data_IF_006662890432
#
_entry.id   IF_006662890432
#
_cell.length_a   1.000
_cell.length_b   1.000
_cell.length_c   1.000
_cell.angle_alpha   90.00
_cell.angle_beta   90.00
_cell.angle_gamma   90.00
#
_symmetry.space_group_name_H-M   'P 1'
#
loop_
_entity.id
_entity.type
_entity.pdbx_description
1 polymer ?
#
# COMPACT_ATOMS: atom_id res chain seq x y z
N UNK A 1 9.34 -22.18 -4.71
CA UNK A 1 10.86 -22.06 -4.25
C UNK A 1 11.00 -21.68 -2.99
N UNK A 2 10.21 -21.77 -2.01
CA UNK A 2 10.67 -21.55 -0.70
C UNK A 2 11.86 -20.40 -0.17
N UNK A 3 11.56 -19.32 -0.73
CA UNK A 3 12.51 -18.07 -0.47
C UNK A 3 12.25 -17.33 0.19
N UNK A 4 12.86 -16.73 0.68
CA UNK A 4 12.38 -15.81 2.06
C UNK A 4 13.04 -14.65 2.06
N UNK A 5 12.67 -13.74 1.99
CA UNK A 5 13.38 -12.00 1.90
C UNK A 5 13.37 -11.22 2.84
N UNK A 6 14.32 -10.24 3.82
CA UNK A 6 13.47 -10.13 5.10
C UNK A 6 14.29 -7.94 4.86
N UNK A 7 15.10 -7.94 4.08
CA UNK A 7 15.44 -6.51 3.78
C UNK A 7 14.48 -5.67 2.92
N UNK A 8 14.05 -4.31 3.09
CA UNK A 8 13.08 -3.68 2.32
C UNK A 8 13.44 -4.07 0.92
N UNK A 9 15.10 -3.67 0.53
CA UNK A 9 15.20 -3.82 -0.74
C UNK A 9 14.92 -4.83 -1.49
N UNK A 10 15.32 -6.08 -0.73
CA UNK A 10 15.35 -7.86 -1.02
C UNK A 10 13.67 -7.62 -1.44
N UNK A 11 12.82 -7.26 -0.43
CA UNK A 11 11.55 -7.81 -0.45
C UNK A 11 10.80 -6.85 -1.68
N UNK A 12 11.44 -5.79 -2.43
CA UNK A 12 11.19 -5.08 -3.89
C UNK A 12 11.36 -5.13 -4.70
N UNK A 13 12.54 -6.10 -4.68
CA UNK A 13 13.16 -6.52 -5.87
C UNK A 13 12.54 -7.41 -6.09
N UNK A 14 12.79 -8.46 -5.12
CA UNK A 14 12.26 -10.00 -5.81
C UNK A 14 10.53 -9.55 -6.05
N UNK A 15 9.56 -8.93 -5.46
CA UNK A 15 8.52 -8.44 -5.69
C UNK A 15 8.37 -7.84 -7.22
N UNK A 16 8.78 -7.17 -7.71
CA UNK A 16 9.42 -6.31 -8.71
C UNK A 16 9.87 -7.67 -9.87
N UNK A 17 10.57 -8.69 -9.75
CA UNK A 17 10.91 -9.75 -10.70
C UNK A 17 9.39 -10.71 -10.58
N UNK A 18 8.42 -11.24 -9.60
CA UNK A 18 7.65 -11.90 -10.25
C UNK A 18 6.40 -11.34 -10.48
N UNK A 19 6.38 -9.93 -10.02
CA UNK A 19 4.86 -9.42 -10.47
C UNK A 19 5.00 -8.58 -11.91
N UNK A 20 6.72 -8.44 -12.47
CA UNK A 20 6.68 -8.39 -13.65
C UNK A 20 6.46 -9.18 -14.85
N UNK A 21 6.63 -10.60 -14.47
CA UNK A 21 6.67 -11.46 -15.02
C UNK A 21 5.15 -11.59 -14.90
N UNK A 22 4.44 -11.00 -14.35
CA UNK A 22 2.59 -11.37 -14.41
C UNK A 22 2.13 -9.79 -14.98
N UNK A 23 3.21 -9.09 -15.32
CA UNK A 23 2.35 -7.97 -15.89
C UNK A 23 2.06 -6.92 -15.04
N UNK A 24 2.10 -6.94 -13.70
CA UNK A 24 1.46 -6.34 -12.55
C UNK A 24 2.16 -4.99 -12.56
N UNK A 25 1.17 -4.14 -11.51
CA UNK A 25 1.01 -2.51 -11.92
C UNK A 25 1.23 -1.36 -13.01
N UNK A 26 0.93 -2.30 -13.98
CA UNK A 26 0.94 -1.61 -14.94
C UNK A 26 -0.43 -0.32 -15.37
N UNK A 27 0.15 0.75 -15.38
CA UNK A 27 -0.98 2.35 -15.16
C UNK A 27 -0.32 3.46 -16.13
N UNK A 28 -1.77 3.42 -17.18
CA UNK A 28 -1.75 4.38 -17.89
C UNK A 28 -2.71 5.67 -17.45
N UNK A 29 -2.32 6.82 -17.20
CA UNK A 29 -3.31 7.64 -16.86
C UNK A 29 -3.27 9.31 -17.20
N UNK A 30 -3.83 10.16 -17.36
CA UNK A 30 -3.75 11.62 -17.39
C UNK A 30 -3.84 12.31 -16.21
N UNK A 31 -2.48 12.84 -15.54
CA UNK A 31 -2.74 13.52 -14.43
C UNK A 31 -2.84 15.18 -14.34
N UNK A 32 -2.73 15.66 -13.17
CA UNK A 32 -2.45 16.71 -13.45
C UNK A 32 -0.84 17.39 -12.50
N UNK A 33 -0.17 18.16 -13.59
CA UNK A 33 0.88 18.91 -12.84
C UNK A 33 0.85 19.89 -11.78
N UNK A 34 1.48 20.11 -11.00
CA UNK A 34 1.46 21.22 -10.55
C UNK A 34 1.12 22.16 -10.94
N UNK A 35 1.91 22.48 -11.79
CA UNK A 35 2.27 23.67 -12.72
C UNK A 35 0.71 24.18 -13.54
N UNK A 36 -0.06 23.25 -13.29
CA UNK A 36 -1.66 23.15 -13.98
C UNK A 36 -1.87 22.73 -14.98
N UNK A 37 -1.12 21.72 -15.88
CA UNK A 37 -0.63 21.37 -17.01
C UNK A 37 -1.37 19.40 -16.89
N UNK A 38 -2.30 19.43 -17.86
CA UNK A 38 -2.16 17.81 -17.78
C UNK A 38 -1.31 17.11 -18.59
N UNK A 39 -0.84 15.55 -18.31
CA UNK A 39 0.08 15.22 -18.87
C UNK A 39 -0.38 13.50 -18.94
N UNK A 40 -0.14 13.21 -19.74
CA UNK A 40 -0.57 11.53 -20.03
C UNK A 40 1.24 10.80 -19.28
N UNK A 41 0.64 9.99 -18.64
CA UNK A 41 2.01 8.98 -17.56
C UNK A 41 1.51 7.54 -18.03
N UNK A 42 2.69 6.76 -18.45
CA UNK A 42 2.48 5.07 -18.17
C UNK A 42 3.58 4.71 -17.72
N UNK A 43 3.07 4.13 -16.55
CA UNK A 43 3.98 3.72 -15.14
C UNK A 43 3.75 2.13 -15.12
N UNK A 44 5.20 1.83 -14.67
CA UNK A 44 4.84 -0.03 -14.14
C UNK A 44 5.36 -0.13 -13.28
N UNK A 45 4.73 -0.62 -11.93
CA UNK A 45 5.26 -0.83 -10.56
C UNK A 45 4.68 -1.81 -10.02
N UNK A 46 5.51 -3.00 -10.61
CA UNK A 46 4.60 -4.07 -10.21
C UNK A 46 5.08 -4.97 -8.29
N UNK A 47 6.21 -4.55 -7.93
CA UNK A 47 6.65 -4.72 -6.29
C UNK A 47 6.07 -4.11 -5.64
N UNK A 48 5.30 -2.36 -5.82
CA UNK A 48 4.68 -1.31 -5.36
C UNK A 48 3.27 -1.94 -5.46
N UNK A 49 2.78 -2.09 -6.60
CA UNK A 49 1.21 -2.42 -6.84
C UNK A 49 1.06 -3.77 -6.03
N UNK A 50 1.71 -4.86 -5.58
CA UNK A 50 1.55 -6.05 -4.77
C UNK A 50 1.96 -5.86 -3.06
N UNK A 51 3.03 -4.73 -2.91
CA UNK A 51 2.94 -4.37 -1.78
C UNK A 51 1.25 -3.62 -0.77
N UNK A 52 1.30 -2.46 -1.93
CA UNK A 52 -0.12 -2.38 -1.73
C UNK A 52 -1.34 -2.71 -1.34
N UNK A 53 -1.47 -3.78 -2.42
CA UNK A 53 -3.21 -4.20 -2.02
C UNK A 53 -2.05 -5.28 -0.66
N UNK A 54 -1.34 -5.89 -0.52
CA UNK A 54 -1.45 -6.66 0.92
C UNK A 54 -0.97 -5.79 1.96
N UNK A 55 -0.38 -4.61 1.79
CA UNK A 55 -0.81 -3.61 2.99
C UNK A 55 -2.22 -3.14 3.51
N UNK A 56 -3.04 -2.47 2.40
CA UNK A 56 -4.35 -2.57 2.21
C UNK A 56 -5.19 -3.54 2.84
N UNK A 57 -5.14 -5.02 3.26
CA UNK A 57 -5.70 -5.94 3.41
C UNK A 57 -5.24 -5.85 4.75
N UNK A 58 -3.97 -5.80 5.36
CA UNK A 58 -3.54 -6.01 6.05
C UNK A 58 -4.06 -4.78 7.49
N UNK A 59 -4.39 -3.37 6.89
CA UNK A 59 -4.91 -2.31 7.70
C UNK A 59 -6.61 -2.74 7.32
N UNK A 60 -7.37 -3.40 7.12
CA UNK A 60 -8.75 -3.89 6.75
C UNK A 60 -8.68 -4.78 8.37
N UNK A 61 -7.65 -5.23 8.16
CA UNK A 61 -7.86 -6.68 9.44
C UNK A 61 -7.50 -6.43 10.86
N UNK A 62 -6.64 -5.33 10.48
CA UNK A 62 -6.09 -5.29 12.30
C UNK A 62 -6.54 -3.51 12.83
N UNK A 63 -6.20 -2.83 11.65
CA UNK A 63 -6.53 -1.30 12.22
C UNK A 63 -8.23 -1.19 12.59
N UNK A 64 -8.87 -0.37 13.80
CA UNK A 64 -9.57 0.35 13.97
C UNK A 64 -10.82 0.86 12.56
N UNK A 65 -11.86 0.67 12.53
CA UNK A 65 -12.63 1.48 12.05
C UNK A 65 -12.44 2.86 11.35
N UNK A 66 -12.72 3.79 12.26
CA UNK A 66 -12.45 4.80 12.50
C UNK A 66 -11.43 5.58 11.63
N UNK A 67 -9.91 4.50 12.94
CA UNK A 67 -9.00 4.80 12.34
C UNK A 67 -8.63 4.81 10.95
N UNK A 68 -9.16 4.38 10.31
CA UNK A 68 -8.46 3.62 9.08
C UNK A 68 -9.17 4.96 7.93
N UNK A 69 -10.61 5.04 8.55
CA UNK A 69 -11.48 6.22 7.43
C UNK A 69 -10.53 6.99 7.85
N UNK A 70 -10.21 7.87 8.82
CA UNK A 70 -9.32 8.63 8.56
C UNK A 70 -8.42 9.09 8.10
N UNK A 71 -7.05 7.79 8.42
CA UNK A 71 -6.43 7.70 7.57
C UNK A 71 -6.30 7.52 6.16
N UNK A 72 -7.04 7.49 5.16
CA UNK A 72 -7.75 6.94 4.09
C UNK A 72 -7.87 8.63 3.20
N UNK A 73 -8.09 9.89 4.12
CA UNK A 73 -8.25 11.07 3.94
C UNK A 73 -6.88 11.21 3.90
N UNK A 74 -5.86 11.63 5.15
CA UNK A 74 -4.64 11.81 5.22
C UNK A 74 -3.68 11.18 4.12
N UNK A 75 -4.11 9.78 3.81
CA UNK A 75 -3.09 9.00 2.85
C UNK A 75 -3.36 9.75 1.83
N UNK A 76 -4.71 10.44 0.72
CA UNK A 76 -4.46 11.33 -0.26
C UNK A 76 -4.20 12.60 -0.30
N UNK A 77 -3.92 13.33 1.47
CA UNK A 77 -3.19 14.44 1.21
C UNK A 77 -2.24 14.39 1.42
N UNK A 78 -1.21 13.44 2.56
CA UNK A 78 0.01 12.93 1.31
C UNK A 78 0.38 12.66 0.35
N UNK A 79 -0.04 11.87 -0.20
CA UNK A 79 0.31 11.92 -1.93
C UNK A 79 0.69 13.02 -2.60
N UNK A 80 -0.37 14.12 -2.38
CA UNK A 80 -0.49 15.64 -3.09
C UNK A 80 0.49 15.75 -3.09
N UNK A 81 1.08 16.51 -1.36
CA UNK A 81 2.07 16.82 -0.77
C UNK A 81 3.32 16.55 -1.52
N UNK A 82 3.42 15.02 -1.67
CA UNK A 82 4.85 14.27 -1.79
C UNK A 82 4.80 14.80 -3.69
N UNK A 83 3.97 14.62 -4.12
CA UNK A 83 3.61 15.05 -5.97
C UNK A 83 4.10 16.15 -5.92
N UNK A 84 3.65 17.22 -5.01
CA UNK A 84 3.73 18.90 -5.69
C UNK A 84 5.30 19.53 -4.69
N UNK A 85 6.57 18.06 -4.58
CA UNK A 85 7.64 18.57 -3.65
C UNK A 85 7.25 18.82 -2.62
N UNK A 86 6.22 19.39 -1.47
CA UNK A 86 6.12 19.59 0.12
C UNK A 86 6.84 18.55 1.17
N UNK A 87 7.86 18.09 0.52
CA UNK A 87 8.33 16.60 1.64
C UNK A 87 8.55 16.76 2.57
N UNK A 88 9.70 18.19 3.10
CA UNK A 88 9.71 18.89 3.99
C UNK A 88 9.19 19.82 4.60
N UNK A 89 7.98 20.21 4.02
CA UNK A 89 6.95 21.34 5.43
C UNK A 89 6.57 20.56 6.09
N UNK A 90 6.03 21.67 7.17
CA UNK A 90 5.31 21.66 8.13
C UNK A 90 4.00 20.24 8.22
N UNK A 91 3.04 20.46 7.12
CA UNK A 91 2.02 20.01 6.93
C UNK A 91 2.35 18.49 6.36
N UNK A 92 3.53 18.09 5.35
CA UNK A 92 3.62 16.41 5.46
C UNK A 92 4.50 16.06 6.48
N UNK A 93 5.11 16.70 7.19
CA UNK A 93 5.75 15.89 8.53
C UNK A 93 4.19 15.79 9.47
N UNK A 94 3.83 16.72 9.35
CA UNK A 94 2.28 16.24 10.29
C UNK A 94 1.71 15.23 9.97
N UNK A 95 1.29 14.97 8.51
CA UNK A 95 0.78 13.94 8.08
C UNK A 95 1.46 13.10 8.25
N UNK A 96 2.54 12.99 7.95
CA UNK A 96 3.69 11.65 7.94
C UNK A 96 3.24 10.89 9.43
N UNK A 97 3.24 11.85 10.62
CA UNK A 97 3.59 11.45 11.82
C UNK A 97 2.18 10.34 12.26
N UNK A 98 0.94 11.46 11.53
CA UNK A 98 -0.43 10.70 11.97
C UNK A 98 -0.60 9.46 10.91
N UNK A 99 -0.15 9.19 10.02
CA UNK A 99 0.01 7.63 9.39
C UNK A 99 1.23 6.45 10.21
N UNK A 100 2.60 7.35 10.49
CA UNK A 100 2.86 6.48 11.32
C UNK A 100 2.52 5.72 12.52
N UNK A 101 1.65 6.93 13.25
CA UNK A 101 0.95 6.36 14.27
C UNK A 101 -0.52 5.82 13.90
N UNK A 102 -1.00 5.66 12.61
CA UNK A 102 -1.76 4.60 12.22
C UNK A 102 -1.16 3.11 12.44
N UNK A 103 -0.03 3.11 11.99
CA UNK A 103 0.33 1.61 11.57
C UNK A 103 1.70 0.40 12.78
N UNK A 104 1.08 1.10 13.81
CA UNK A 104 1.64 0.74 15.16
C UNK A 104 0.87 -0.66 15.43
N UNK A 105 0.15 -1.31 14.98
CA UNK A 105 -0.69 -2.37 14.76
C UNK A 105 -1.31 -3.48 13.76
N UNK A 106 -0.53 -2.79 12.80
CA UNK A 106 -0.39 -3.06 11.16
C UNK A 106 0.86 -4.13 10.88
N UNK A 107 0.23 -5.40 11.54
CA UNK A 107 1.06 -6.32 11.85
C UNK A 107 0.46 -7.69 11.55
N UNK A 108 1.32 -8.24 10.52
CA UNK A 108 0.46 -9.70 10.40
C UNK A 108 1.08 -10.64 9.07
N UNK A 109 0.61 -11.65 8.22
CA UNK A 109 0.80 -12.22 6.87
C UNK A 109 -0.22 -11.98 6.08
N UNK A 110 -0.12 -11.36 4.96
CA UNK A 110 -0.81 -12.11 3.65
C UNK A 110 -0.48 -13.10 2.63
N UNK A 111 -1.42 -13.34 2.38
CA UNK A 111 -1.11 -14.64 1.20
C UNK A 111 -1.63 -13.71 -0.09
N UNK A 112 -1.28 -13.74 -0.76
CA UNK A 112 -0.81 -13.34 -2.18
C UNK A 112 -1.05 -13.95 -3.40
N UNK A 113 -1.67 -14.02 -4.07
CA UNK A 113 -1.80 -14.47 -5.72
C UNK A 113 -1.45 -13.35 -7.18
N UNK A 114 -0.45 -13.79 -7.67
CA UNK A 114 -0.56 -12.67 -8.80
C UNK A 114 -0.33 -13.70 -10.29
N UNK A 115 -1.27 -12.75 -11.48
CA UNK A 115 -2.02 -13.73 -11.88
C UNK A 115 -2.30 -12.68 -13.45
N UNK A 116 -1.30 -12.45 -14.55
CA UNK A 116 -2.18 -11.90 -15.90
C UNK A 116 -2.31 -10.18 -15.12
N UNK A 117 -1.82 -9.74 -14.35
CA UNK A 117 -1.77 -8.30 -14.33
C UNK A 117 -2.77 -8.13 -13.16
N UNK A 118 -3.47 -9.22 -12.37
CA UNK A 118 -4.06 -8.44 -11.11
C UNK A 118 -3.02 -9.24 -10.10
N UNK A 119 -3.24 -8.78 -9.00
CA UNK A 119 -3.01 -9.03 -7.19
C UNK A 119 -4.32 -9.93 -6.53
N UNK A 120 -4.15 -10.71 -6.30
CA UNK A 120 -5.61 -11.63 -5.80
C UNK A 120 -4.54 -11.92 -3.88
N UNK A 121 -5.71 -11.61 -3.34
CA UNK A 121 -5.72 -11.75 -1.94
C UNK A 121 -6.26 -12.92 -1.62
N UNK A 122 -5.20 -14.04 -1.35
CA UNK A 122 -6.14 -15.50 -0.94
C UNK A 122 -6.42 -15.76 0.93
N UNK A 123 -5.57 -14.88 1.49
CA UNK A 123 -5.97 -15.09 3.15
C UNK A 123 -4.57 -14.09 3.40
N UNK A 124 -5.32 -14.18 5.10
CA UNK A 124 -4.67 -13.35 6.19
C UNK A 124 -4.52 -14.00 7.60
N UNK A 125 -3.38 -13.64 7.80
CA UNK A 125 -3.38 -14.08 9.60
C UNK A 125 -2.70 -12.62 10.08
N UNK A 126 -3.04 -12.22 11.33
CA UNK A 126 -2.21 -11.46 12.10
C UNK A 126 -2.89 -11.75 13.70
N UNK A 127 -1.68 -11.32 14.74
CA UNK A 127 -2.13 -11.58 16.15
C UNK A 127 -2.62 -10.79 16.90
N UNK A 128 -2.54 -9.19 15.92
CA UNK A 128 -3.37 -8.30 16.43
C UNK A 128 -4.58 -8.31 15.62
N UNK A 129 -5.33 -8.68 15.32
CA UNK A 129 -6.35 -8.19 14.50
C UNK A 129 -7.69 -8.40 15.73
N UNK A 130 -7.99 -7.43 15.44
CA UNK A 130 -9.66 -7.30 16.48
C UNK A 130 -10.79 -8.30 15.62
N UNK A 131 -10.67 -9.20 15.23
CA UNK A 131 -11.40 -10.13 14.41
C UNK A 131 -11.79 -11.52 14.89
N UNK A 132 -12.87 -11.54 15.81
CA UNK A 132 -13.56 -12.83 16.44
C UNK A 132 -14.47 -13.13 15.95
N UNK A 133 -14.02 -14.66 15.50
CA UNK A 133 -15.10 -15.27 14.80
C UNK A 133 -16.41 -16.21 15.64
N UNK A 134 -16.03 -15.69 16.90
CA UNK A 134 -17.61 -16.06 17.92
C UNK A 134 -18.61 -15.41 18.28
N UNK A 135 -18.12 -13.82 17.67
CA UNK A 135 -19.09 -13.08 17.47
C UNK A 135 -19.54 -12.11 15.97
N UNK A 136 -19.21 -13.26 15.28
CA UNK A 136 -20.11 -13.14 13.77
C UNK A 136 -20.51 -14.31 13.04
N UNK A 137 -20.32 -15.61 14.13
CA UNK A 137 -20.97 -16.75 13.46
C UNK A 137 -22.37 -16.55 13.99
#
# INVERSE_FOLDING_TARGET
>A
EGTSKTTPLQIFTYLNEIGGRHGVGRIDIVENRFIGMKCRGIYETPGGTILYHAHLDMEIFTMDREVRRIKQGLGINFSELVYNGFWYSPECEFVRHCIAKSQENVEGKVQVSVLKGHVYILGRESPKSPYNEELVR
#
